data_IF_734392697260
#
_entry.id   IF_734392697260
#
_cell.length_a   1.000
_cell.length_b   1.000
_cell.length_c   1.000
_cell.angle_alpha   90.00
_cell.angle_beta   90.00
_cell.angle_gamma   90.00
#
_symmetry.space_group_name_H-M   'P 1'
#
loop_
_entity.id
_entity.type
_entity.pdbx_description
1 polymer ?
#
# COMPACT_ATOMS: atom_id res chain seq x y z
N UNK A 1 10.80 19.12 26.01
CA UNK A 1 10.67 18.47 24.65
C UNK A 1 11.77 17.82 24.06
N UNK A 2 11.74 16.81 24.67
CA UNK A 2 13.54 15.81 24.75
C UNK A 2 13.72 14.71 24.43
N UNK A 3 14.08 14.59 23.23
CA UNK A 3 14.28 13.05 22.26
C UNK A 3 14.03 13.14 20.64
N UNK A 4 15.32 13.57 20.06
CA UNK A 4 15.48 14.25 18.66
C UNK A 4 16.99 14.01 18.25
N UNK A 5 17.96 13.27 19.08
CA UNK A 5 19.26 13.40 18.89
C UNK A 5 19.30 11.85 19.42
N UNK A 6 19.09 10.90 18.65
CA UNK A 6 19.94 9.81 18.40
C UNK A 6 20.50 9.83 16.72
N UNK A 7 22.00 9.73 16.46
CA UNK A 7 22.67 9.73 15.46
C UNK A 7 22.45 8.53 14.83
N UNK A 8 21.39 8.03 14.58
CA UNK A 8 20.37 7.11 13.68
C UNK A 8 19.97 8.08 12.54
N UNK A 9 20.74 8.48 11.96
CA UNK A 9 20.49 9.37 10.76
C UNK A 9 19.99 8.02 10.01
N UNK A 10 19.59 6.77 9.65
CA UNK A 10 19.17 5.93 9.03
C UNK A 10 19.15 6.63 7.95
N UNK A 11 20.67 6.28 6.93
CA UNK A 11 20.48 7.27 5.48
C UNK A 11 19.59 5.85 4.84
N UNK A 12 18.65 6.25 4.43
CA UNK A 12 17.25 5.83 3.75
C UNK A 12 17.79 5.66 2.38
N UNK A 13 18.91 4.56 2.54
CA UNK A 13 19.52 4.50 0.72
C UNK A 13 18.94 4.06 -0.07
N UNK A 14 18.04 4.70 -1.04
CA UNK A 14 17.14 4.46 -1.67
C UNK A 14 15.45 4.14 -1.11
N UNK A 15 15.10 4.28 -0.20
CA UNK A 15 13.53 4.13 0.54
C UNK A 15 12.76 5.37 -0.16
N UNK A 16 11.35 5.60 0.16
CA UNK A 16 10.48 5.89 -0.18
C UNK A 16 8.76 5.98 0.73
N UNK A 17 8.12 7.18 0.97
CA UNK A 17 6.94 7.11 1.99
C UNK A 17 5.70 7.59 0.85
N UNK A 18 4.56 6.95 0.77
CA UNK A 18 3.70 7.89 0.20
C UNK A 18 2.33 7.86 0.69
N UNK A 19 1.63 8.73 1.04
CA UNK A 19 0.39 8.79 1.58
C UNK A 19 -0.45 7.37 0.92
N UNK A 20 -1.07 6.48 1.55
CA UNK A 20 -1.77 5.49 1.46
C UNK A 20 -3.18 5.44 1.88
N UNK A 21 -3.66 6.51 1.53
CA UNK A 21 -5.14 6.93 2.38
C UNK A 21 -6.23 6.15 1.49
N UNK A 22 -6.83 5.13 2.39
CA UNK A 22 -7.80 4.03 1.99
C UNK A 22 -8.78 4.28 1.42
N UNK A 23 -9.41 5.78 1.83
CA UNK A 23 -10.62 6.52 0.84
C UNK A 23 -10.46 6.67 -0.40
N UNK A 24 -9.26 7.87 -0.73
CA UNK A 24 -8.36 8.02 -1.96
C UNK A 24 -8.42 7.02 -2.88
N UNK A 25 -7.88 5.83 -2.16
CA UNK A 25 -7.60 4.85 -3.03
C UNK A 25 -8.93 3.79 -3.48
N UNK A 26 -9.38 3.74 -2.51
CA UNK A 26 -11.11 2.99 -2.88
C UNK A 26 -11.61 3.78 -3.93
N UNK A 27 -11.30 4.94 -4.21
CA UNK A 27 -11.89 6.16 -4.89
C UNK A 27 -11.37 6.31 -6.34
N UNK A 28 -10.54 5.38 -6.83
CA UNK A 28 -9.30 5.59 -7.84
C UNK A 28 -7.87 6.09 -8.19
N UNK A 29 -7.43 5.81 -6.77
CA UNK A 29 -5.62 6.32 -6.90
C UNK A 29 -4.57 5.84 -6.85
N UNK A 30 -5.26 3.95 -6.80
CA UNK A 30 -4.47 3.20 -6.30
C UNK A 30 -3.36 2.94 -7.58
N UNK A 31 -3.43 3.41 -9.03
CA UNK A 31 -2.70 3.62 -9.91
C UNK A 31 -1.65 5.03 -9.32
N UNK A 32 -2.17 5.80 -9.61
CA UNK A 32 -1.62 7.03 -8.98
C UNK A 32 -0.53 6.78 -7.72
N UNK A 33 -1.15 6.01 -7.03
CA UNK A 33 -0.39 5.75 -5.37
C UNK A 33 0.64 4.97 -6.36
N UNK A 34 0.45 3.94 -6.92
CA UNK A 34 1.97 2.73 -6.95
C UNK A 34 2.71 3.28 -7.96
N UNK A 35 2.22 4.30 -8.79
CA UNK A 35 2.56 4.97 -10.07
C UNK A 35 3.90 5.97 -9.60
N UNK A 36 3.30 6.90 -8.23
CA UNK A 36 4.56 7.74 -7.77
C UNK A 36 5.39 6.35 -7.04
N UNK A 37 5.57 5.41 -7.00
CA UNK A 37 6.62 4.40 -6.41
C UNK A 37 7.65 4.05 -7.02
N UNK A 38 6.97 3.97 -8.42
CA UNK A 38 7.95 3.35 -10.24
C UNK A 38 9.33 3.43 -10.52
N UNK A 39 10.17 4.81 -9.81
CA UNK A 39 11.09 4.85 -9.91
C UNK A 39 11.87 4.45 -8.42
N UNK A 40 11.40 3.94 -7.64
CA UNK A 40 12.08 3.68 -6.22
C UNK A 40 11.94 1.96 -6.43
N UNK A 41 11.01 1.62 -7.01
CA UNK A 41 10.62 -0.13 -7.63
C UNK A 41 12.07 -0.53 -8.09
N UNK A 42 11.68 0.25 -9.66
CA UNK A 42 13.08 0.35 -10.45
C UNK A 42 14.33 -0.20 -9.95
N UNK A 43 14.64 0.78 -8.91
CA UNK A 43 15.79 0.28 -8.30
C UNK A 43 16.09 -0.51 -7.81
N UNK A 44 15.02 -1.19 -7.35
CA UNK A 44 15.06 -2.52 -6.72
C UNK A 44 14.78 -3.68 -7.89
N UNK A 45 15.29 -3.43 -8.99
CA UNK A 45 14.80 -4.30 -10.19
C UNK A 45 13.25 -4.73 -10.70
N UNK A 46 12.07 -4.12 -10.02
CA UNK A 46 10.86 -3.90 -10.10
C UNK A 46 10.43 -2.88 -11.04
N UNK A 47 10.06 -3.34 -12.50
CA UNK A 47 8.96 -2.70 -13.51
C UNK A 47 7.68 -2.57 -13.17
N UNK A 48 7.09 -1.36 -12.96
CA UNK A 48 5.67 -1.76 -12.93
C UNK A 48 4.80 -0.87 -14.36
N UNK A 49 3.64 -1.91 -14.36
CA UNK A 49 2.97 -1.46 -15.47
C UNK A 49 1.42 -1.79 -14.88
N UNK A 50 0.93 -0.88 -14.87
CA UNK A 50 -0.12 -0.43 -14.01
C UNK A 50 -1.61 0.05 -15.12
N UNK A 51 -2.20 -1.02 -14.83
CA UNK A 51 -3.87 -0.47 -15.84
C UNK A 51 -5.16 -0.58 -14.87
N UNK A 52 -5.82 0.52 -14.56
CA UNK A 52 -7.61 0.08 -14.37
C UNK A 52 -8.61 -0.69 -15.27
N UNK A 53 -8.53 -1.93 -14.51
CA UNK A 53 -9.72 -2.94 -15.40
C UNK A 53 -11.18 -2.29 -15.36
N UNK A 54 -11.64 -2.38 -14.03
CA UNK A 54 -12.68 -2.10 -13.66
C UNK A 54 -12.45 -0.71 -12.89
N UNK A 55 -13.12 0.25 -12.82
CA UNK A 55 -13.15 1.56 -11.98
C UNK A 55 -14.07 1.12 -10.88
N UNK A 56 -13.56 2.67 -9.61
CA UNK A 56 -13.73 2.27 -8.03
C UNK A 56 -15.49 2.97 -8.36
N UNK A 57 -15.83 3.44 -9.30
CA UNK A 57 -17.70 4.62 -9.41
C UNK A 57 -17.65 4.20 -10.75
N UNK A 58 -18.72 3.42 -11.70
CA UNK A 58 -19.24 3.28 -12.63
C UNK A 58 -20.60 2.78 -12.45
N UNK A 59 -21.79 3.46 -12.72
CA UNK A 59 -23.05 2.65 -13.24
C UNK A 59 -23.13 0.94 -13.59
N UNK A 60 -22.41 0.98 -14.72
CA UNK A 60 -22.31 -0.14 -14.84
C UNK A 60 -21.00 -1.37 -14.32
N UNK A 61 -20.44 -0.50 -13.27
CA UNK A 61 -19.71 -1.06 -12.47
C UNK A 61 -19.75 -2.66 -11.56
N UNK A 62 -18.80 -3.49 -11.63
CA UNK A 62 -19.17 -4.74 -10.78
C UNK A 62 -18.05 -4.58 -9.23
N UNK A 63 -17.37 -3.83 -9.22
CA UNK A 63 -16.54 -3.07 -8.52
C UNK A 63 -15.28 -2.68 -8.53
N UNK A 64 -14.16 -2.28 -8.02
CA UNK A 64 -13.19 -1.98 -8.73
C UNK A 64 -11.75 -3.16 -8.73
N UNK A 65 -11.06 -2.99 -9.60
CA UNK A 65 -10.44 -3.98 -10.09
C UNK A 65 -9.25 -3.03 -11.23
N UNK A 66 -7.69 -3.49 -10.58
CA UNK A 66 -6.47 -3.05 -10.91
C UNK A 66 -5.41 -4.02 -11.74
N UNK A 67 -4.86 -4.09 -12.34
CA UNK A 67 -4.19 -4.82 -13.03
C UNK A 67 -2.93 -4.00 -12.83
N UNK A 68 -1.92 -4.92 -11.95
CA UNK A 68 -0.59 -5.17 -11.51
C UNK A 68 0.64 -5.85 -12.35
N UNK A 69 1.06 -5.13 -12.90
CA UNK A 69 1.70 -6.35 -14.09
C UNK A 69 0.76 -7.36 -15.05
N UNK A 70 1.28 -8.74 -14.77
CA UNK A 70 0.05 -9.42 -14.80
C UNK A 70 -1.09 -10.00 -13.86
N UNK A 71 -0.69 -9.65 -12.86
CA UNK A 71 -1.86 -9.94 -11.89
C UNK A 71 -3.48 -9.05 -11.98
N UNK A 72 -4.65 -9.44 -12.05
CA UNK A 72 -6.12 -8.60 -11.68
C UNK A 72 -5.93 -9.16 -10.44
N UNK A 73 -5.91 -7.73 -9.84
CA UNK A 73 -6.29 -7.67 -8.54
C UNK A 73 -8.10 -7.23 -8.30
N UNK A 74 -9.02 -7.96 -7.96
CA UNK A 74 -10.17 -7.69 -7.64
C UNK A 74 -9.92 -6.65 -6.07
N UNK A 75 -10.24 -5.58 -5.81
CA UNK A 75 -9.99 -4.77 -4.64
C UNK A 75 -11.20 -4.75 -3.98
N UNK A 76 -12.29 -4.95 -4.34
CA UNK A 76 -13.84 -5.27 -3.87
C UNK A 76 -14.72 -5.47 -5.09
N UNK A 77 -16.05 -5.92 -4.38
CA UNK A 77 -16.95 -6.28 -5.35
C UNK A 77 -18.16 -5.01 -4.56
N UNK A 78 -19.46 -5.01 -5.54
CA UNK A 78 -20.63 -4.18 -4.60
C UNK A 78 -21.17 -5.63 -4.45
N UNK A 79 -21.99 -5.04 -3.89
CA UNK A 79 -23.08 -5.87 -2.86
C UNK A 79 -24.47 -6.18 -4.47
N UNK A 80 -24.74 -7.46 -4.21
CA UNK A 80 -25.72 -7.69 -5.04
C UNK A 80 -27.24 -7.46 -5.00
N UNK A 81 -27.23 -7.10 -3.65
CA UNK A 81 -28.57 -6.76 -3.43
C UNK A 81 -28.74 -4.95 -2.82
N UNK A 82 -27.80 -4.54 -3.01
CA UNK A 82 -27.03 -3.14 -3.21
C UNK A 82 -26.12 -2.60 -3.79
N UNK A 83 -26.57 -2.15 -4.98
CA UNK A 83 -25.77 -1.90 -6.38
C UNK A 83 -24.99 -0.69 -5.74
N UNK A 84 -23.45 -0.41 -5.45
CA UNK A 84 -23.00 0.64 -5.10
C UNK A 84 -22.59 0.45 -3.66
N UNK A 85 -22.64 -0.33 -2.97
CA UNK A 85 -22.40 -0.58 -1.17
C UNK A 85 -21.55 -1.91 -1.65
N UNK A 86 -19.79 -1.54 -1.19
CA UNK A 86 -19.02 -2.52 -1.47
C UNK A 86 -19.34 -3.53 -0.59
N UNK A 87 -18.88 -4.96 -0.68
CA UNK A 87 -19.97 -6.29 -0.45
C UNK A 87 -18.94 -6.72 0.76
N UNK A 88 -17.75 -6.11 0.84
CA UNK A 88 -16.36 -6.51 2.10
C UNK A 88 -17.26 -5.50 3.52
N UNK A 89 -16.52 -5.72 4.36
CA UNK A 89 -16.83 -4.83 5.54
C UNK A 89 -15.65 -3.61 5.29
N UNK A 90 -14.43 -3.70 4.55
CA UNK A 90 -13.42 -2.66 5.03
C UNK A 90 -12.99 -2.52 3.78
N UNK A 91 -13.67 -2.06 2.60
CA UNK A 91 -12.92 -1.70 1.00
C UNK A 91 -11.67 -0.50 1.19
N UNK A 92 -11.57 0.11 1.77
CA UNK A 92 -10.84 0.86 1.94
C UNK A 92 -9.48 0.34 2.15
N UNK A 93 -9.24 -0.65 2.92
CA UNK A 93 -7.93 -1.01 3.92
C UNK A 93 -7.29 -1.90 2.86
N UNK A 94 -8.27 -2.85 2.17
CA UNK A 94 -8.58 -3.38 1.13
C UNK A 94 -7.51 -2.95 0.13
N UNK A 95 -7.97 -1.43 -0.57
CA UNK A 95 -7.25 -0.70 -1.89
C UNK A 95 -6.32 -0.85 -1.23
N UNK A 96 -5.77 -0.58 -0.23
CA UNK A 96 -4.43 -0.61 0.44
C UNK A 96 -3.29 -2.07 0.63
N UNK A 97 -4.02 -2.89 1.40
CA UNK A 97 -2.86 -4.20 1.25
C UNK A 97 -2.63 -4.93 0.52
N UNK A 98 -4.59 -5.15 -0.27
CA UNK A 98 -3.50 -6.02 -1.75
C UNK A 98 -2.46 -5.33 -2.89
N UNK A 99 -2.81 -3.90 -3.29
CA UNK A 99 -1.79 -3.88 -4.02
C UNK A 99 -0.26 -3.93 -3.30
N UNK A 100 -0.26 -3.25 -2.22
CA UNK A 100 1.22 -3.29 -1.69
C UNK A 100 1.35 -4.87 -1.35
N UNK A 101 0.61 -5.98 -0.92
CA UNK A 101 0.73 -7.15 -1.15
C UNK A 101 1.90 -7.59 -2.67
N UNK A 102 0.86 -7.34 -3.58
CA UNK A 102 1.62 -7.72 -4.62
C UNK A 102 2.63 -7.20 -5.41
N UNK A 103 3.09 -5.60 -4.99
CA UNK A 103 4.56 -5.13 -4.87
C UNK A 103 5.33 -5.85 -3.61
N UNK A 104 5.06 -6.56 -2.93
CA UNK A 104 5.69 -7.59 -2.26
C UNK A 104 6.32 -8.49 -2.76
N UNK A 105 5.31 -9.11 -3.34
CA UNK A 105 5.52 -10.38 -4.07
C UNK A 105 6.22 -10.23 -5.50
N UNK A 106 6.35 -9.14 -5.85
CA UNK A 106 7.08 -8.35 -7.16
C UNK A 106 8.45 -8.27 -6.47
N UNK A 107 8.76 -7.58 -5.44
CA UNK A 107 10.08 -7.39 -5.37
C UNK A 107 10.61 -8.59 -4.61
N UNK A 108 10.21 -10.04 -3.59
CA UNK A 108 10.66 -11.17 -3.29
C UNK A 108 10.85 -11.59 -5.01
N UNK A 109 10.20 -11.46 -5.70
CA UNK A 109 10.51 -12.23 -6.62
C UNK A 109 12.17 -11.68 -7.83
N UNK A 110 12.24 -10.39 -7.64
CA UNK A 110 13.60 -9.54 -7.95
C UNK A 110 14.60 -9.81 -6.97
N UNK A 111 14.30 -10.42 -5.63
CA UNK A 111 15.15 -11.08 -5.17
C UNK A 111 15.61 -9.50 -4.24
N UNK A 112 14.80 -8.90 -3.86
CA UNK A 112 15.40 -7.61 -3.13
C UNK A 112 14.79 -7.30 -1.68
N UNK A 113 15.33 -7.09 -0.68
CA UNK A 113 15.40 -7.21 0.87
C UNK A 113 14.48 -6.30 0.72
N UNK A 114 14.30 -5.26 0.43
CA UNK A 114 13.14 -4.27 0.79
C UNK A 114 11.84 -4.98 0.90
N UNK A 115 10.89 -4.36 1.41
CA UNK A 115 9.61 -4.40 1.32
C UNK A 115 8.79 -3.09 1.74
N UNK A 116 7.30 -2.94 1.20
CA UNK A 116 6.91 -1.99 1.14
C UNK A 116 5.83 -2.40 2.57
N UNK A 117 5.83 -1.41 3.60
CA UNK A 117 5.01 -1.28 4.83
C UNK A 117 3.98 -0.10 4.96
N UNK A 118 2.58 -0.92 5.17
CA UNK A 118 1.52 0.09 5.37
C UNK A 118 1.44 0.52 6.99
N UNK A 119 1.47 2.08 7.32
CA UNK A 119 1.21 2.45 8.73
C UNK A 119 -0.05 3.31 8.52
N UNK A 120 -0.39 2.74 9.23
CA UNK A 120 -2.01 3.72 10.22
C UNK A 120 -1.59 4.05 11.62
N UNK A 121 -2.09 5.61 11.60
CA UNK A 121 -2.19 6.39 12.46
C UNK A 121 -3.76 5.86 13.55
N UNK A 122 -4.58 5.78 12.34
CA UNK A 122 -5.64 5.04 13.27
C UNK A 122 -6.73 5.22 11.79
N UNK A 123 -8.09 4.09 11.63
CA UNK A 123 -8.62 4.13 10.67
C UNK A 123 -7.81 3.68 9.36
N UNK A 124 -8.23 4.30 8.08
CA UNK A 124 -7.58 3.74 7.06
C UNK A 124 -6.82 5.10 6.32
N UNK A 125 -6.40 6.25 6.70
CA UNK A 125 -5.64 7.03 6.74
C UNK A 125 -4.33 6.92 7.08
N UNK A 126 -3.59 6.32 5.81
CA UNK A 126 -2.26 5.75 6.35
C UNK A 126 -1.11 6.17 5.70
N UNK A 127 0.47 6.27 5.79
CA UNK A 127 1.43 6.03 4.77
C UNK A 127 2.17 4.71 4.54
N UNK A 128 2.42 4.20 3.29
CA UNK A 128 3.40 3.57 2.49
C UNK A 128 5.00 3.81 2.48
N UNK A 129 5.69 2.69 3.11
CA UNK A 129 7.11 3.04 3.24
C UNK A 129 7.91 2.24 2.65
N UNK A 130 8.88 2.29 1.40
CA UNK A 130 9.48 1.21 1.25
C UNK A 130 11.18 1.17 1.48
N UNK A 131 11.43 0.22 2.38
CA UNK A 131 12.46 -0.01 2.97
C UNK A 131 12.76 -1.22 3.59
N UNK A 132 14.26 -1.40 3.54
CA UNK A 132 14.59 -3.09 4.54
C UNK A 132 13.72 -3.21 5.28
N UNK A 133 13.31 -4.81 5.23
CA UNK A 133 12.25 -5.23 5.62
C UNK A 133 12.36 -4.95 7.47
N UNK A 134 13.85 -5.33 8.02
CA UNK A 134 13.96 -5.91 9.45
C UNK A 134 14.28 -3.99 9.73
N UNK A 135 14.15 -2.79 9.02
CA UNK A 135 13.67 -1.53 9.56
C UNK A 135 12.58 -1.42 10.13
N UNK A 136 11.42 -1.72 9.00
CA UNK A 136 10.61 -1.96 8.85
C UNK A 136 9.71 -2.20 10.18
N UNK A 137 10.25 -3.47 10.52
CA UNK A 137 9.41 -3.93 11.20
C UNK A 137 9.92 -4.04 12.49
N UNK A 138 10.97 -3.51 12.63
CA UNK A 138 11.53 -2.78 13.99
C UNK A 138 10.72 -1.26 14.41
N UNK A 139 10.08 -0.38 13.45
CA UNK A 139 9.78 0.22 13.34
C UNK A 139 8.25 0.90 13.70
N UNK A 140 7.84 -0.66 12.67
CA UNK A 140 6.61 -1.23 13.06
C UNK A 140 6.19 -1.79 14.69
N UNK A 141 7.13 -2.36 15.37
CA UNK A 141 7.11 -3.01 16.17
C UNK A 141 6.84 -1.89 17.64
N UNK A 142 7.78 -0.89 17.35
CA UNK A 142 7.80 0.89 18.23
C UNK A 142 6.13 1.29 18.57
N UNK A 143 6.18 1.36 17.39
CA UNK A 143 4.90 2.21 17.08
C UNK A 143 3.35 1.11 17.89
N UNK A 144 3.38 0.11 17.62
CA UNK A 144 2.53 -0.56 17.94
C UNK A 144 2.80 -0.53 19.81
N UNK A 145 3.62 -0.54 20.19
CA UNK A 145 4.37 -0.28 21.95
C UNK A 145 3.44 0.61 22.20
N UNK A 146 4.11 2.08 21.42
CA UNK A 146 3.71 3.45 22.22
C UNK A 146 2.17 3.75 21.68
N UNK A 147 1.60 2.77 20.81
CA UNK A 147 -0.02 2.99 20.88
C UNK A 147 -0.36 4.00 19.60
N UNK A 148 1.17 4.29 18.93
CA UNK A 148 1.23 5.45 17.66
C UNK A 148 0.23 5.34 16.48
N UNK A 149 0.71 3.74 16.06
CA UNK A 149 -0.21 3.25 14.81
C UNK A 149 0.09 2.11 14.59
N UNK A 150 -1.31 1.42 14.00
CA UNK A 150 -0.91 0.11 13.05
C UNK A 150 -0.22 0.13 12.38
N UNK A 151 0.32 -1.35 11.74
CA UNK A 151 1.08 -1.59 10.87
C UNK A 151 0.79 -2.54 10.53
N UNK A 152 1.39 -3.00 8.61
CA UNK A 152 1.70 -4.60 8.29
C UNK A 152 2.33 -4.61 7.48
N UNK A 153 2.95 -5.39 7.16
CA UNK A 153 4.24 -6.03 5.69
C UNK A 153 3.18 -6.75 5.06
N UNK A 154 2.50 -6.99 4.22
CA UNK A 154 1.64 -7.63 3.85
C UNK A 154 2.48 -8.49 2.98
#
# INVERSE_FOLDING_TARGET
MQALFSDEDVMWTAGGAWRADGEDLAEGEVEAWLGGMAAALDDCGVELHLATVTGPFDECSAGYSVAVNRAVLCLYRFAADEPKVPATEDPWMDCSIYPAAEVNRLLEVAGSSRRLALFWPGGNDGFSVLGEESVLRRAGEQGLTSGSWDYVIP
#
